data_IF_078119356080
#
_entry.id   IF_078119356080
#
_cell.length_a   1.000
_cell.length_b   1.000
_cell.length_c   1.000
_cell.angle_alpha   90.00
_cell.angle_beta   90.00
_cell.angle_gamma   90.00
#
_symmetry.space_group_name_H-M   'P 1'
#
loop_
_entity.id
_entity.type
_entity.pdbx_description
1 polymer ?
#
# COMPACT_ATOMS: atom_id res chain seq x y z
N UNK A 1 -20.49 27.14 6.07
CA UNK A 1 -19.16 26.38 5.70
C UNK A 1 -17.48 27.05 5.45
N UNK A 2 -16.89 26.55 6.57
CA UNK A 2 -15.87 27.71 6.35
C UNK A 2 -14.98 26.92 4.99
N UNK A 3 -14.15 27.89 4.54
CA UNK A 3 -13.74 26.79 3.35
C UNK A 3 -12.12 26.81 3.75
N UNK A 4 -11.92 25.46 3.57
CA UNK A 4 -10.62 24.75 3.86
C UNK A 4 -9.21 25.08 4.06
N UNK A 5 -9.31 26.44 2.75
CA UNK A 5 -8.10 26.93 2.25
C UNK A 5 -7.65 27.86 3.37
N UNK A 6 -8.44 28.44 4.35
CA UNK A 6 -8.01 30.30 4.73
C UNK A 6 -7.16 29.48 5.96
N UNK A 7 -7.20 28.09 6.21
CA UNK A 7 -6.37 27.54 7.88
C UNK A 7 -4.89 27.73 7.52
N UNK A 8 -4.39 28.17 6.27
CA UNK A 8 -2.79 27.48 5.64
C UNK A 8 -2.13 29.00 6.22
N UNK A 9 -2.94 30.24 6.09
CA UNK A 9 -2.34 31.37 6.08
C UNK A 9 -2.57 32.07 7.68
N UNK A 10 -1.93 31.53 8.42
CA UNK A 10 -1.69 32.30 9.43
C UNK A 10 0.02 32.33 9.51
N UNK A 11 0.89 33.25 9.14
CA UNK A 11 2.18 33.49 9.87
C UNK A 11 2.65 33.37 11.09
N UNK A 12 1.76 32.10 11.58
CA UNK A 12 2.45 31.97 13.02
C UNK A 12 4.06 31.79 13.15
N UNK A 13 4.33 32.74 13.78
CA UNK A 13 5.87 32.54 14.29
C UNK A 13 6.24 31.21 15.18
N UNK A 14 7.04 30.53 14.58
CA UNK A 14 6.70 29.32 14.81
C UNK A 14 7.34 29.48 17.14
N UNK A 15 6.66 28.20 17.85
CA UNK A 15 6.89 28.27 18.91
C UNK A 15 8.64 28.61 19.72
N UNK A 16 9.23 27.62 18.65
CA UNK A 16 10.70 27.88 19.26
C UNK A 16 11.49 29.23 18.90
N UNK A 17 10.55 30.09 17.98
CA UNK A 17 11.29 31.41 17.15
C UNK A 17 10.60 32.11 18.87
N UNK A 18 9.31 32.35 19.06
CA UNK A 18 8.76 32.81 19.63
C UNK A 18 9.72 32.88 21.06
N UNK A 19 9.98 31.15 21.39
CA UNK A 19 10.76 31.35 22.98
C UNK A 19 12.41 31.56 22.78
N UNK A 20 12.60 31.63 21.58
CA UNK A 20 14.11 32.42 21.18
C UNK A 20 14.05 34.03 21.30
N UNK A 21 13.22 34.99 20.87
CA UNK A 21 12.91 35.72 21.01
C UNK A 21 12.59 36.26 22.69
N UNK A 22 11.94 35.63 22.99
CA UNK A 22 11.73 36.11 24.52
C UNK A 22 13.00 35.38 25.66
N UNK A 23 13.63 35.08 25.02
CA UNK A 23 14.92 34.25 25.71
C UNK A 23 15.75 36.00 25.56
N UNK A 24 15.83 36.20 24.53
CA UNK A 24 16.79 37.13 23.77
C UNK A 24 16.58 38.28 24.64
N UNK A 25 15.15 38.69 24.50
CA UNK A 25 14.61 40.09 25.04
C UNK A 25 14.68 39.45 26.74
N UNK A 26 14.94 38.67 27.56
CA UNK A 26 15.18 38.59 28.46
C UNK A 26 16.68 38.87 29.38
N UNK A 27 17.32 37.96 28.33
CA UNK A 27 19.17 38.28 28.82
C UNK A 27 19.35 39.47 28.56
N UNK A 28 18.79 40.44 27.56
CA UNK A 28 18.97 41.77 27.47
C UNK A 28 18.64 42.81 28.35
N UNK A 29 17.03 42.21 29.06
CA UNK A 29 16.99 43.27 30.64
C UNK A 29 18.01 43.07 31.26
N UNK A 30 17.94 41.20 31.44
CA UNK A 30 19.26 41.01 32.83
C UNK A 30 20.30 41.74 32.96
N UNK A 31 20.79 41.83 31.73
CA UNK A 31 21.98 42.93 31.41
C UNK A 31 22.01 44.61 31.71
N UNK A 32 21.02 44.93 31.57
CA UNK A 32 20.63 46.09 31.29
C UNK A 32 20.45 46.36 32.90
N UNK A 33 19.53 45.68 33.70
CA UNK A 33 19.18 45.65 35.31
C UNK A 33 20.69 45.59 35.99
N UNK A 34 21.51 44.87 35.45
CA UNK A 34 22.90 45.02 36.29
C UNK A 34 23.87 45.87 35.33
N UNK A 35 23.83 46.14 34.42
CA UNK A 35 24.43 47.41 34.18
C UNK A 35 23.91 48.84 34.64
N UNK A 36 22.46 48.82 35.31
CA UNK A 36 22.15 49.89 36.11
C UNK A 36 22.11 49.99 37.80
N UNK A 37 22.52 48.85 38.12
CA UNK A 37 22.73 48.01 39.35
C UNK A 37 24.00 48.93 39.73
N UNK A 38 25.27 48.38 38.78
CA UNK A 38 26.13 48.76 38.69
C UNK A 38 26.42 50.08 38.90
N UNK A 39 25.71 51.21 37.83
CA UNK A 39 26.28 52.59 38.24
C UNK A 39 25.35 53.06 39.20
N UNK A 40 24.22 52.45 39.59
CA UNK A 40 24.16 53.25 41.17
C UNK A 40 24.92 52.77 42.32
N UNK A 41 25.28 51.54 42.80
CA UNK A 41 26.61 51.16 43.41
C UNK A 41 27.80 52.18 42.95
N UNK A 42 28.62 52.60 42.20
CA UNK A 42 29.61 53.43 41.67
C UNK A 42 29.25 54.99 42.33
N UNK A 43 28.64 55.53 42.26
CA UNK A 43 27.64 56.66 42.47
C UNK A 43 27.75 56.70 44.07
N UNK A 44 28.26 56.29 44.79
CA UNK A 44 28.69 56.26 46.63
C UNK A 44 28.85 57.71 46.87
N UNK A 45 27.67 58.37 47.35
CA UNK A 45 27.57 59.59 48.12
C UNK A 45 26.54 60.77 47.98
N UNK A 46 25.46 60.44 46.10
CA UNK A 46 24.79 61.19 45.59
C UNK A 46 23.14 60.05 46.10
N UNK A 47 22.24 61.22 46.34
CA UNK A 47 21.04 60.78 46.33
C UNK A 47 20.64 59.74 45.15
N UNK A 48 19.98 58.69 45.20
CA UNK A 48 19.77 57.41 44.16
C UNK A 48 18.88 58.29 43.08
N UNK A 49 18.95 58.87 42.40
CA UNK A 49 18.23 59.43 40.98
C UNK A 49 17.57 58.23 40.70
N UNK A 50 17.60 57.15 40.18
CA UNK A 50 17.98 56.20 39.09
C UNK A 50 16.61 54.94 40.19
N UNK A 51 16.12 54.57 41.26
CA UNK A 51 15.84 53.71 41.98
C UNK A 51 14.15 53.47 41.31
N UNK A 52 13.38 54.33 40.71
CA UNK A 52 11.98 54.32 40.04
C UNK A 52 12.55 53.52 38.12
N UNK A 53 13.91 53.31 38.08
CA UNK A 53 14.19 52.93 36.87
C UNK A 53 14.27 51.71 37.32
N UNK A 54 15.19 51.39 38.16
CA UNK A 54 15.63 50.19 38.68
C UNK A 54 14.36 49.32 38.65
N UNK A 55 13.33 49.51 39.58
CA UNK A 55 12.47 49.21 40.09
C UNK A 55 11.73 48.23 38.66
N UNK A 56 11.32 49.28 38.01
CA UNK A 56 10.36 48.93 36.84
C UNK A 56 11.06 47.95 35.83
N UNK A 57 12.13 47.90 35.48
CA UNK A 57 13.11 47.19 34.57
C UNK A 57 13.01 45.35 35.43
N UNK A 58 12.59 45.53 37.01
CA UNK A 58 12.82 43.92 37.53
C UNK A 58 11.52 43.84 37.22
N UNK A 59 10.21 44.82 37.34
CA UNK A 59 8.87 44.34 36.90
C UNK A 59 8.53 43.75 35.56
N UNK A 60 9.66 44.64 34.75
CA UNK A 60 9.68 43.90 33.29
C UNK A 60 10.43 42.71 33.31
N UNK A 61 11.17 42.25 34.25
CA UNK A 61 11.76 41.16 34.33
C UNK A 61 11.13 40.00 34.53
N UNK A 62 10.37 40.22 35.38
CA UNK A 62 9.30 39.59 36.43
C UNK A 62 8.46 38.77 35.46
N UNK A 63 7.47 40.18 34.74
CA UNK A 63 6.92 39.77 33.97
C UNK A 63 7.30 39.17 32.18
N UNK A 64 8.22 39.11 31.80
CA UNK A 64 8.91 38.67 30.88
C UNK A 64 9.17 37.31 31.25
N UNK A 65 9.79 36.94 32.63
CA UNK A 65 9.98 35.60 33.21
C UNK A 65 8.90 34.24 33.10
N UNK A 66 7.73 35.22 33.46
CA UNK A 66 6.59 34.43 33.49
C UNK A 66 5.50 34.15 32.38
N UNK A 67 6.18 34.68 30.97
CA UNK A 67 5.69 34.73 29.74
C UNK A 67 6.17 33.83 29.06
N UNK A 68 7.50 33.69 29.34
CA UNK A 68 8.51 32.66 29.06
C UNK A 68 8.64 31.46 29.50
N UNK A 69 8.01 31.63 30.61
CA UNK A 69 7.52 30.37 31.25
C UNK A 69 5.92 29.49 30.80
N UNK A 70 4.99 30.53 30.21
CA UNK A 70 3.54 30.07 29.83
C UNK A 70 3.99 29.42 28.36
N UNK A 71 4.55 30.30 27.69
CA UNK A 71 5.38 30.09 26.03
C UNK A 71 6.10 28.62 26.05
N UNK A 72 6.86 28.25 26.97
CA UNK A 72 7.79 27.01 27.52
C UNK A 72 6.52 25.99 27.58
N UNK A 73 5.32 26.20 28.39
CA UNK A 73 4.41 25.30 29.22
C UNK A 73 3.58 24.67 27.86
N UNK A 74 3.22 25.85 26.70
CA UNK A 74 2.72 25.57 25.35
C UNK A 74 3.66 24.71 24.54
N UNK A 75 4.73 24.99 24.62
CA UNK A 75 5.76 24.14 23.53
C UNK A 75 5.80 22.32 24.60
N UNK A 76 5.48 22.33 25.66
CA UNK A 76 5.75 20.84 25.86
C UNK A 76 4.30 20.34 25.88
N UNK A 77 3.50 20.97 25.78
CA UNK A 77 1.78 20.35 25.39
C UNK A 77 2.12 20.16 23.81
N UNK A 78 2.26 20.63 23.34
CA UNK A 78 2.67 21.01 21.95
C UNK A 78 3.51 19.58 21.19
N UNK A 79 4.42 19.27 22.02
CA UNK A 79 5.09 17.77 22.07
C UNK A 79 4.57 16.66 22.27
N UNK A 80 4.01 16.95 23.55
CA UNK A 80 2.87 15.69 23.76
C UNK A 80 2.18 15.81 22.64
N UNK A 81 1.34 16.67 22.11
CA UNK A 81 0.12 16.25 20.68
C UNK A 81 1.06 15.91 19.78
N UNK A 82 2.56 15.88 19.66
CA UNK A 82 3.18 15.39 18.03
C UNK A 82 3.63 14.01 18.77
N UNK A 83 3.35 13.50 19.85
CA UNK A 83 4.21 12.05 20.62
C UNK A 83 2.60 11.48 19.92
N UNK A 84 1.71 12.04 20.23
CA UNK A 84 0.16 11.01 20.02
C UNK A 84 0.08 11.25 18.57
N UNK A 85 0.24 12.08 17.43
CA UNK A 85 0.11 12.14 16.12
C UNK A 85 1.11 11.48 15.62
N UNK A 86 2.23 10.98 15.92
CA UNK A 86 3.55 10.02 15.92
C UNK A 86 2.88 8.37 16.16
N UNK A 87 2.31 8.53 17.00
CA UNK A 87 1.58 6.88 17.25
C UNK A 87 0.97 6.80 16.44
N UNK A 88 -0.02 7.89 16.32
CA UNK A 88 -1.21 7.72 14.73
C UNK A 88 -1.10 7.48 13.50
N UNK A 89 -0.02 8.04 13.11
CA UNK A 89 1.20 8.12 12.39
C UNK A 89 1.52 6.51 11.88
N UNK A 90 1.96 5.69 13.29
CA UNK A 90 2.27 4.48 13.18
C UNK A 90 1.02 3.64 12.97
N UNK A 91 -0.11 3.73 13.54
CA UNK A 91 -1.01 2.99 13.40
C UNK A 91 -1.43 3.30 12.03
N UNK A 92 -1.36 4.37 10.96
CA UNK A 92 -1.80 4.53 10.00
C UNK A 92 -0.90 3.31 8.96
N UNK A 93 -0.09 3.43 9.34
CA UNK A 93 1.03 2.76 8.21
C UNK A 93 1.03 1.04 8.41
N UNK A 94 0.55 0.80 9.29
CA UNK A 94 0.38 -0.42 9.83
C UNK A 94 -0.89 -0.79 9.07
N UNK A 95 -2.22 -0.24 9.14
CA UNK A 95 -3.58 -0.66 8.81
C UNK A 95 -2.77 -0.33 6.80
N UNK A 96 -2.96 0.78 6.38
CA UNK A 96 -2.47 0.56 5.06
C UNK A 96 -1.44 -0.40 4.23
N UNK A 97 -0.63 -0.81 5.11
CA UNK A 97 0.02 -2.20 4.95
C UNK A 97 -0.93 -3.37 4.95
N UNK A 98 -1.59 -3.65 5.74
CA UNK A 98 -2.26 -4.79 5.83
C UNK A 98 -3.48 -4.68 4.86
N UNK A 99 -4.19 -3.39 4.67
CA UNK A 99 -4.82 -3.01 3.16
C UNK A 99 -3.98 -3.39 1.80
N UNK A 100 -2.88 -3.47 1.78
CA UNK A 100 -1.94 -3.43 0.65
C UNK A 100 -2.03 -5.03 0.61
N UNK A 101 -1.59 -5.73 1.36
CA UNK A 101 -1.69 -7.05 1.32
C UNK A 101 -2.78 -7.86 1.08
N UNK A 102 -4.02 -7.25 1.64
CA UNK A 102 -5.40 -8.10 1.47
C UNK A 102 -5.81 -7.40 0.48
N UNK A 103 -5.44 -6.57 -0.08
CA UNK A 103 -5.79 -5.94 -1.72
C UNK A 103 -5.37 -7.19 -2.67
N UNK A 104 -4.19 -7.19 -2.84
CA UNK A 104 -3.10 -8.06 -3.60
C UNK A 104 -3.29 -9.82 -2.92
N UNK A 105 -3.61 -10.13 -2.13
CA UNK A 105 -4.58 -11.44 -1.78
C UNK A 105 -5.99 -11.52 -2.79
N UNK A 106 -7.01 -11.03 -2.40
CA UNK A 106 -8.12 -10.78 -3.42
C UNK A 106 -7.66 -10.74 -4.63
N UNK A 107 -7.31 -9.88 -5.44
CA UNK A 107 -6.40 -9.87 -6.51
C UNK A 107 -6.43 -11.30 -7.44
N UNK A 108 -5.52 -12.38 -6.41
CA UNK A 108 -4.69 -13.37 -6.52
C UNK A 108 -5.94 -14.29 -6.73
N UNK A 109 -6.56 -14.07 -5.72
CA UNK A 109 -7.63 -14.81 -5.41
C UNK A 109 -8.83 -14.52 -6.91
N UNK A 110 -8.87 -13.64 -7.44
CA UNK A 110 -9.87 -13.44 -8.37
C UNK A 110 -9.14 -13.76 -9.86
N UNK A 111 -7.89 -13.79 -9.49
CA UNK A 111 -7.27 -14.70 -10.99
C UNK A 111 -7.29 -16.13 -10.65
N UNK A 112 -7.03 -16.92 -10.10
CA UNK A 112 -7.36 -18.03 -10.18
C UNK A 112 -9.01 -18.27 -10.31
N UNK A 113 -9.84 -17.79 -9.67
CA UNK A 113 -11.34 -17.51 -9.52
C UNK A 113 -11.80 -17.72 -11.04
N UNK A 114 -11.27 -16.64 -11.91
CA UNK A 114 -11.14 -16.24 -13.32
C UNK A 114 -11.18 -17.69 -13.85
N UNK A 115 -9.58 -18.42 -13.81
CA UNK A 115 -8.98 -19.38 -14.90
C UNK A 115 -10.23 -20.76 -14.01
N UNK A 116 -10.63 -20.67 -12.75
CA UNK A 116 -11.08 -22.28 -12.34
C UNK A 116 -12.64 -22.05 -13.45
N UNK A 117 -13.33 -21.06 -13.19
CA UNK A 117 -14.78 -20.68 -13.85
C UNK A 117 -14.57 -20.70 -15.36
N UNK A 118 -13.39 -20.43 -16.02
CA UNK A 118 -13.38 -20.59 -17.61
C UNK A 118 -13.54 -21.99 -17.49
N UNK A 119 -12.15 -22.45 -16.55
CA UNK A 119 -12.10 -24.16 -17.23
C UNK A 119 -13.72 -24.98 -16.82
N UNK A 120 -14.03 -24.28 -15.47
CA UNK A 120 -15.50 -25.07 -15.15
C UNK A 120 -16.59 -25.20 -16.88
N UNK A 121 -16.80 -24.10 -16.96
CA UNK A 121 -17.40 -24.16 -18.48
C UNK A 121 -16.84 -24.55 -19.75
N UNK A 122 -15.53 -24.85 -20.02
CA UNK A 122 -14.87 -25.74 -21.30
C UNK A 122 -15.38 -27.03 -20.45
N UNK A 123 -14.81 -27.65 -19.95
CA UNK A 123 -15.75 -28.70 -19.19
C UNK A 123 -17.18 -28.94 -18.87
N UNK A 124 -17.99 -28.17 -18.82
CA UNK A 124 -19.53 -28.40 -18.88
C UNK A 124 -19.85 -28.71 -20.78
N UNK A 125 -19.34 -27.47 -20.97
CA UNK A 125 -19.77 -27.76 -22.50
C UNK A 125 -19.47 -29.18 -23.23
N UNK A 126 -17.55 -29.49 -23.31
CA UNK A 126 -17.31 -31.16 -23.20
C UNK A 126 -18.58 -31.84 -23.19
N UNK A 127 -18.88 -31.72 -21.63
CA UNK A 127 -19.87 -32.69 -21.28
C UNK A 127 -21.00 -32.77 -21.81
N UNK A 128 -21.42 -31.44 -22.34
CA UNK A 128 -22.67 -31.70 -22.99
C UNK A 128 -22.67 -32.13 -24.37
N UNK A 129 -21.22 -31.93 -24.94
CA UNK A 129 -21.26 -32.29 -26.00
C UNK A 129 -20.68 -33.86 -26.34
N UNK A 130 -20.44 -34.58 -25.03
CA UNK A 130 -20.29 -35.78 -25.16
C UNK A 130 -21.48 -36.62 -24.74
N UNK A 131 -22.37 -36.09 -24.00
CA UNK A 131 -23.91 -36.35 -23.84
C UNK A 131 -24.79 -36.78 -25.07
N UNK A 132 -24.57 -35.44 -25.87
CA UNK A 132 -25.30 -35.43 -27.45
C UNK A 132 -24.23 -36.30 -28.69
N UNK A 133 -23.21 -36.79 -28.62
CA UNK A 133 -22.76 -37.82 -29.16
C UNK A 133 -22.34 -39.24 -28.63
N UNK A 134 -23.35 -39.43 -27.70
CA UNK A 134 -23.32 -40.42 -27.19
C UNK A 134 -23.64 -41.62 -28.49
N UNK A 135 -22.24 -42.09 -28.10
CA UNK A 135 -21.90 -44.11 -29.24
C UNK A 135 -22.61 -44.87 -28.15
N UNK A 136 -23.64 -45.72 -28.57
CA UNK A 136 -23.78 -47.14 -28.18
C UNK A 136 -22.00 -47.80 -27.91
N UNK A 137 -22.08 -48.25 -26.67
CA UNK A 137 -21.40 -49.09 -26.31
C UNK A 137 -21.24 -50.92 -27.61
N UNK A 138 -22.28 -51.19 -27.88
CA UNK A 138 -22.60 -52.00 -28.42
C UNK A 138 -22.15 -51.85 -29.73
N UNK A 139 -22.41 -50.64 -30.45
CA UNK A 139 -21.45 -49.77 -31.88
C UNK A 139 -20.05 -50.01 -31.33
N UNK A 140 -19.69 -49.35 -30.41
CA UNK A 140 -17.75 -49.25 -30.27
C UNK A 140 -17.48 -50.61 -30.15
N UNK A 141 -17.93 -51.56 -29.60
CA UNK A 141 -17.43 -52.87 -29.68
C UNK A 141 -17.80 -53.89 -31.27
N UNK A 142 -18.85 -53.72 -31.81
CA UNK A 142 -18.41 -54.07 -32.46
C UNK A 142 -17.82 -53.32 -33.84
N UNK A 143 -17.23 -51.82 -33.79
CA UNK A 143 -16.27 -51.60 -34.70
C UNK A 143 -15.02 -51.67 -34.13
N UNK A 144 -14.76 -51.80 -33.23
CA UNK A 144 -13.35 -52.57 -32.13
C UNK A 144 -13.15 -54.23 -32.72
N UNK A 145 -14.41 -54.88 -32.60
CA UNK A 145 -13.72 -55.81 -33.26
C UNK A 145 -13.77 -56.39 -34.73
N UNK A 146 -14.54 -55.01 -35.50
CA UNK A 146 -13.85 -55.08 -37.08
C UNK A 146 -12.79 -54.68 -37.60
N UNK A 147 -12.33 -53.77 -36.38
CA UNK A 147 -10.50 -53.14 -36.58
C UNK A 147 -9.79 -54.67 -36.50
N UNK A 148 -10.32 -55.09 -35.29
CA UNK A 148 -9.17 -55.65 -34.73
C UNK A 148 -9.47 -57.30 -35.66
N UNK A 149 -10.39 -57.88 -36.08
CA UNK A 149 -10.80 -59.00 -37.40
C UNK A 149 -9.95 -59.02 -38.59
N UNK A 150 -10.43 -57.20 -39.05
CA UNK A 150 -10.42 -57.47 -40.43
C UNK A 150 -8.98 -56.12 -41.10
N UNK A 151 -8.65 -55.63 -39.81
CA UNK A 151 -6.89 -54.94 -39.88
C UNK A 151 -6.04 -54.95 -39.33
N UNK A 152 -5.03 -55.53 -40.18
CA UNK A 152 -3.74 -55.87 -39.48
C UNK A 152 -3.44 -54.27 -38.88
N UNK A 153 -3.19 -54.25 -37.75
CA UNK A 153 -2.56 -53.16 -37.17
C UNK A 153 -1.40 -52.39 -37.91
N UNK A 154 -0.33 -53.95 -38.41
CA UNK A 154 1.04 -53.29 -39.25
C UNK A 154 0.76 -54.78 -40.02
N UNK A 155 1.72 -54.44 -40.98
CA UNK A 155 2.25 -54.95 -42.03
C UNK A 155 3.02 -56.58 -41.35
N UNK A 156 2.68 -58.12 -41.88
CA UNK A 156 3.47 -58.85 -41.41
C UNK A 156 4.69 -58.61 -41.71
N UNK A 157 5.72 -59.30 -41.13
CA UNK A 157 7.27 -59.11 -40.90
C UNK A 157 7.60 -59.41 -43.14
N UNK A 158 7.22 -60.84 -43.30
CA UNK A 158 6.77 -61.39 -44.72
C UNK A 158 6.17 -60.92 -45.27
N UNK A 159 5.22 -59.59 -45.18
CA UNK A 159 4.46 -59.25 -46.11
C UNK A 159 4.67 -58.53 -47.76
N UNK A 160 4.07 -59.65 -48.40
CA UNK A 160 4.42 -59.44 -49.67
C UNK A 160 3.34 -58.44 -50.69
N UNK A 161 3.22 -58.25 -51.48
CA UNK A 161 1.95 -57.22 -52.39
C UNK A 161 1.11 -57.77 -52.91
N UNK A 162 1.30 -59.51 -52.85
CA UNK A 162 0.19 -60.31 -53.23
C UNK A 162 -0.74 -60.55 -52.06
N UNK A 163 -0.31 -60.43 -50.75
CA UNK A 163 -0.67 -61.30 -49.30
C UNK A 163 -1.78 -60.16 -49.02
N UNK A 164 -2.95 -61.12 -48.82
CA UNK A 164 -4.42 -60.55 -48.50
C UNK A 164 -4.43 -59.95 -47.51
N UNK A 165 -3.45 -60.33 -46.06
CA UNK A 165 -3.76 -59.41 -45.07
C UNK A 165 -2.32 -57.95 -44.97
N UNK A 166 -3.21 -57.34 -45.53
CA UNK A 166 -2.33 -55.73 -46.29
C UNK A 166 -3.53 -54.76 -45.06
N UNK A 167 -2.39 -54.11 -44.37
CA UNK A 167 -3.02 -52.82 -43.37
C UNK A 167 -4.02 -51.63 -44.12
N UNK A 168 -3.84 -51.78 -45.53
CA UNK A 168 -4.62 -51.08 -46.86
C UNK A 168 -5.39 -51.18 -47.71
N UNK A 169 -6.24 -50.80 -48.51
CA UNK A 169 -6.94 -50.75 -49.75
C UNK A 169 -6.03 -51.07 -50.92
N UNK A 170 -6.69 -51.69 -51.90
CA UNK A 170 -5.78 -51.56 -53.27
C UNK A 170 -6.56 -50.51 -54.24
N UNK A 171 -5.78 -50.13 -55.00
CA UNK A 171 -5.88 -48.67 -56.43
C UNK A 171 -7.23 -49.27 -57.13
N UNK A 172 -7.29 -50.82 -57.16
CA UNK A 172 -8.35 -51.36 -57.90
C UNK A 172 -9.89 -51.36 -56.81
N UNK A 173 -9.63 -51.64 -55.71
CA UNK A 173 -10.85 -51.69 -54.65
C UNK A 173 -11.04 -50.23 -54.25
N UNK A 174 -10.08 -49.13 -53.98
CA UNK A 174 -10.45 -47.87 -54.30
C UNK A 174 -11.17 -47.03 -55.29
N UNK A 175 -11.49 -47.26 -56.41
CA UNK A 175 -11.52 -47.22 -58.04
C UNK A 175 -12.98 -47.91 -58.01
N UNK A 176 -13.36 -49.32 -57.23
CA UNK A 176 -14.33 -49.80 -57.41
C UNK A 176 -15.54 -49.34 -56.27
N UNK A 177 -15.04 -49.12 -55.22
CA UNK A 177 -15.88 -48.58 -53.96
C UNK A 177 -16.38 -47.27 -53.95
N UNK A 178 -16.16 -46.46 -54.98
CA UNK A 178 -16.51 -44.86 -54.89
C UNK A 178 -17.52 -44.66 -55.99
N UNK A 179 -18.07 -45.74 -56.46
CA UNK A 179 -19.10 -45.94 -57.26
C UNK A 179 -20.97 -46.13 -56.22
N UNK A 180 -20.60 -45.94 -55.48
CA UNK A 180 -22.05 -46.21 -54.57
C UNK A 180 -22.21 -44.66 -53.56
#
# INVERSE_FOLDING_TARGET
MVDISEIGITYHLSTENIISGQLDDFANLTKEFFDNLTKVYSQRGRPPTNTEALNKIGEDLAYKGNDLKKSLQTAIEQINVCKDIDKVKEEITKVEKEILQTHSQLKEAEKILAVAVFQAKKKLEAGKQAKSASVSCEDLIKFAFRISSGNSVEAPQDWKPEDPRRPYPLDIEMSTKLQY
#
